data_IF_721116634569
#
_entry.id   IF_721116634569
#
_cell.length_a   1.000
_cell.length_b   1.000
_cell.length_c   1.000
_cell.angle_alpha   90.00
_cell.angle_beta   90.00
_cell.angle_gamma   90.00
#
_symmetry.space_group_name_H-M   'P 1'
#
loop_
_entity.id
_entity.type
_entity.pdbx_description
1 polymer ?
#
# COMPACT_ATOMS: atom_id res chain seq x y z
N UNK A 1 -2.03 24.36 21.98
CA UNK A 1 -1.87 23.35 20.99
C UNK A 1 -0.29 23.43 19.83
N UNK A 2 0.22 22.40 20.25
CA UNK A 2 1.87 22.69 20.04
C UNK A 2 2.11 21.46 19.03
N UNK A 3 2.64 21.17 17.70
CA UNK A 3 3.40 19.83 17.29
C UNK A 3 4.52 19.36 17.81
N UNK A 4 4.14 18.08 18.28
CA UNK A 4 5.57 17.44 19.42
C UNK A 4 6.26 17.08 18.18
N UNK A 5 7.83 17.16 18.69
CA UNK A 5 9.32 18.07 18.43
C UNK A 5 9.25 16.69 17.18
N UNK A 6 9.00 15.75 17.19
CA UNK A 6 9.16 14.56 16.35
C UNK A 6 8.17 14.95 15.08
N UNK A 7 7.41 15.46 15.08
CA UNK A 7 6.57 15.51 14.18
C UNK A 7 7.33 16.68 13.44
N UNK A 8 7.42 17.87 14.17
CA UNK A 8 8.00 18.80 13.30
C UNK A 8 9.42 18.27 12.64
N UNK A 9 10.48 17.46 13.23
CA UNK A 9 11.60 16.85 12.64
C UNK A 9 11.35 16.42 11.10
N UNK A 10 9.95 15.22 11.11
CA UNK A 10 9.88 14.48 10.11
C UNK A 10 9.53 15.42 8.83
N UNK A 11 8.27 16.21 9.17
CA UNK A 11 7.99 17.50 8.33
C UNK A 11 9.18 18.45 7.62
N UNK A 12 10.22 18.56 8.49
CA UNK A 12 10.96 19.59 8.23
C UNK A 12 12.03 19.09 7.28
N UNK A 13 12.74 17.40 7.92
CA UNK A 13 13.15 16.51 6.62
C UNK A 13 12.64 16.26 5.42
N UNK A 14 11.44 16.07 5.23
CA UNK A 14 10.82 15.16 4.33
C UNK A 14 10.52 16.45 3.55
N UNK A 15 10.61 17.82 3.85
CA UNK A 15 10.57 19.06 2.85
C UNK A 15 12.25 19.58 2.48
N UNK A 16 12.71 19.15 3.21
CA UNK A 16 14.38 19.05 2.77
C UNK A 16 14.38 18.73 1.70
N UNK A 17 14.70 16.98 1.80
CA UNK A 17 14.53 16.12 1.26
C UNK A 17 13.69 16.51 0.41
N UNK A 18 12.78 16.31 0.08
CA UNK A 18 12.02 16.88 -1.31
C UNK A 18 12.64 17.90 -2.39
N UNK A 19 13.34 18.85 -1.55
CA UNK A 19 13.56 20.26 -2.36
C UNK A 19 15.44 19.46 -2.48
N UNK A 20 15.83 18.53 -2.04
CA UNK A 20 17.03 18.05 -2.70
C UNK A 20 17.08 17.24 -4.08
N UNK A 21 15.74 16.42 -4.06
CA UNK A 21 15.23 15.48 -4.71
C UNK A 21 15.00 16.56 -6.27
N UNK A 22 14.50 17.96 -5.60
CA UNK A 22 14.08 18.46 -6.85
C UNK A 22 15.49 19.27 -7.73
N UNK A 23 16.25 19.80 -6.85
CA UNK A 23 17.23 20.17 -7.29
C UNK A 23 18.32 18.92 -8.13
N UNK A 24 18.32 17.75 -7.79
CA UNK A 24 18.54 16.56 -8.34
C UNK A 24 18.13 15.89 -9.58
N UNK A 25 16.95 16.29 -9.99
CA UNK A 25 15.82 16.24 -11.27
C UNK A 25 16.55 17.35 -11.77
N UNK A 26 16.39 18.54 -11.64
CA UNK A 26 16.71 19.76 -12.97
C UNK A 26 18.44 19.69 -13.13
N UNK A 27 19.18 19.44 -11.94
CA UNK A 27 20.63 19.31 -12.52
C UNK A 27 21.28 17.94 -13.20
N UNK A 28 19.54 17.38 -13.84
CA UNK A 28 20.00 15.67 -14.07
C UNK A 28 21.19 14.80 -13.75
N UNK A 29 21.37 15.17 -12.35
CA UNK A 29 22.28 14.15 -11.25
C UNK A 29 22.28 12.73 -11.98
N UNK A 30 22.98 11.98 -11.22
CA UNK A 30 23.37 10.69 -11.23
C UNK A 30 21.80 10.12 -11.29
N UNK A 31 21.10 8.93 -12.21
CA UNK A 31 19.97 8.33 -12.12
C UNK A 31 19.62 7.54 -10.84
N UNK A 32 20.71 6.86 -10.18
CA UNK A 32 20.54 6.31 -9.14
C UNK A 32 20.62 6.88 -8.11
N UNK A 33 21.26 7.88 -7.53
CA UNK A 33 21.45 8.99 -6.81
C UNK A 33 19.81 9.67 -6.86
N UNK A 34 19.12 9.96 -7.82
CA UNK A 34 18.10 10.61 -7.81
C UNK A 34 17.36 10.03 -7.25
N UNK A 35 17.28 8.35 -8.14
CA UNK A 35 15.89 7.28 -7.61
C UNK A 35 15.95 7.59 -5.98
N UNK A 36 17.24 7.05 -5.73
CA UNK A 36 17.30 6.96 -3.77
C UNK A 36 16.70 7.91 -3.27
N UNK A 37 16.80 9.25 -3.28
CA UNK A 37 16.76 10.35 -2.69
C UNK A 37 15.04 10.67 -2.77
N UNK A 38 14.55 10.42 -4.19
CA UNK A 38 13.08 9.98 -4.81
C UNK A 38 12.43 9.75 -3.78
N UNK A 39 12.91 8.60 -3.88
CA UNK A 39 12.22 7.07 -2.97
C UNK A 39 12.37 7.57 -1.65
N UNK A 40 13.27 8.11 -0.96
CA UNK A 40 13.06 8.67 0.55
C UNK A 40 12.58 9.38 0.65
N UNK A 41 12.03 10.69 -0.26
CA UNK A 41 11.56 11.46 -0.50
C UNK A 41 9.89 11.25 0.02
N UNK A 42 9.98 10.75 -1.37
CA UNK A 42 8.58 9.56 -1.48
C UNK A 42 7.51 8.91 0.06
N UNK A 43 8.55 8.30 0.82
CA UNK A 43 8.39 7.33 2.03
C UNK A 43 7.86 8.81 2.91
N UNK A 44 8.97 9.50 3.07
CA UNK A 44 8.72 10.70 3.90
C UNK A 44 7.51 11.70 4.07
N UNK A 45 7.29 12.00 2.87
CA UNK A 45 6.39 12.79 2.30
C UNK A 45 4.87 11.94 2.33
N UNK A 46 4.54 10.40 2.75
CA UNK A 46 3.76 9.31 2.75
C UNK A 46 3.78 9.74 4.20
N UNK A 47 4.55 9.43 5.22
CA UNK A 47 4.19 10.00 6.45
C UNK A 47 3.91 10.88 7.01
N UNK A 48 4.10 11.96 6.44
CA UNK A 48 3.71 13.80 6.59
C UNK A 48 2.37 13.24 6.07
N UNK A 49 1.73 13.22 5.21
CA UNK A 49 0.70 12.94 4.35
C UNK A 49 -0.67 11.85 5.65
N UNK A 50 -0.32 10.48 6.23
CA UNK A 50 -0.29 9.75 7.08
C UNK A 50 -0.63 10.48 7.82
N UNK A 51 0.21 11.05 9.11
CA UNK A 51 -0.04 12.27 10.13
C UNK A 51 -0.74 12.59 10.16
N UNK A 52 -1.05 14.10 8.59
CA UNK A 52 -2.02 14.81 8.72
C UNK A 52 -3.55 14.36 8.62
N UNK A 53 -3.65 13.54 7.96
CA UNK A 53 -4.47 12.76 8.03
C UNK A 53 -5.18 12.06 9.15
N UNK A 54 -4.60 11.32 9.56
CA UNK A 54 -4.99 11.02 11.25
C UNK A 54 -5.19 12.83 12.25
N UNK A 55 -4.60 13.36 11.87
CA UNK A 55 -5.16 14.73 12.80
C UNK A 55 -6.42 15.18 12.38
N UNK A 56 -6.61 15.42 11.19
CA UNK A 56 -7.95 15.54 10.14
C UNK A 56 -8.55 15.38 10.43
N UNK A 57 -8.74 13.27 10.76
CA UNK A 57 -9.72 12.50 11.30
C UNK A 57 -9.96 12.94 12.37
N UNK A 58 -9.12 12.45 13.56
CA UNK A 58 -9.58 13.16 15.00
C UNK A 58 -10.56 13.96 14.87
N UNK A 59 -10.38 14.74 14.64
CA UNK A 59 -11.62 16.05 14.64
C UNK A 59 -13.13 15.86 14.24
N UNK A 60 -13.17 14.83 13.15
CA UNK A 60 -14.42 14.36 12.54
C UNK A 60 -15.23 13.10 13.21
N UNK A 61 -14.14 11.98 14.26
CA UNK A 61 -14.51 10.80 14.48
C UNK A 61 -14.22 9.87 13.66
N UNK A 62 -14.07 8.56 14.77
CA UNK A 62 -13.43 7.53 14.37
C UNK A 62 -13.87 6.50 12.77
N UNK A 63 -15.26 6.92 12.18
CA UNK A 63 -15.62 6.57 11.03
C UNK A 63 -15.25 7.32 9.91
N UNK A 64 -15.07 8.96 9.93
CA UNK A 64 -14.75 10.14 8.98
C UNK A 64 -12.90 9.69 9.05
N UNK A 65 -12.45 9.66 10.31
CA UNK A 65 -10.82 9.15 9.76
C UNK A 65 -10.93 8.20 8.99
N UNK A 66 -11.21 6.99 9.14
CA UNK A 66 -11.19 5.92 8.04
C UNK A 66 -11.51 6.09 6.78
N UNK A 67 -12.55 6.89 6.24
CA UNK A 67 -12.87 7.12 4.75
C UNK A 67 -11.24 7.93 4.31
N UNK A 68 -11.13 8.96 5.13
CA UNK A 68 -9.94 10.13 4.98
C UNK A 68 -8.42 9.50 4.85
N UNK A 69 -8.34 8.44 5.51
CA UNK A 69 -7.35 7.46 5.69
C UNK A 69 -7.08 6.55 4.47
N UNK A 70 -8.22 6.19 4.06
CA UNK A 70 -8.48 5.37 2.57
C UNK A 70 -8.59 6.47 2.08
N UNK A 71 -8.48 7.16 1.79
CA UNK A 71 -8.99 8.33 0.31
C UNK A 71 -7.33 9.16 0.14
N UNK A 72 -6.62 9.58 1.37
CA UNK A 72 -5.36 9.94 1.19
C UNK A 72 -4.12 9.00 1.54
N UNK A 73 -4.38 8.16 2.06
CA UNK A 73 -3.08 7.44 2.66
C UNK A 73 -2.22 6.81 1.69
N UNK A 74 -3.18 6.42 0.86
CA UNK A 74 -2.24 6.07 -0.17
C UNK A 74 -1.79 6.53 -1.52
N UNK A 75 -2.06 8.21 -1.11
CA UNK A 75 -2.09 9.09 -2.17
C UNK A 75 -0.85 8.91 -3.00
N UNK A 76 0.55 9.11 -2.30
CA UNK A 76 1.77 9.00 -3.29
C UNK A 76 2.00 7.63 -4.21
N UNK A 77 1.60 6.34 -3.43
CA UNK A 77 1.51 5.50 -4.00
C UNK A 77 0.59 5.06 -5.82
N UNK A 78 -0.58 6.06 -5.31
CA UNK A 78 -1.45 6.22 -6.80
C UNK A 78 -0.59 7.47 -7.71
N UNK A 79 -0.61 8.74 -6.91
CA UNK A 79 0.81 9.44 -7.94
C UNK A 79 1.81 8.89 -8.71
N UNK A 80 2.46 8.06 -8.00
CA UNK A 80 3.61 6.77 -8.95
C UNK A 80 2.78 6.21 -9.73
N UNK A 81 1.69 5.21 -9.50
CA UNK A 81 1.03 4.59 -10.56
C UNK A 81 0.71 5.72 -11.79
N UNK A 82 0.41 6.31 -11.30
CA UNK A 82 -0.34 7.45 -12.26
C UNK A 82 0.98 8.20 -13.31
N UNK A 83 2.08 8.80 -12.87
CA UNK A 83 3.11 8.72 -13.89
C UNK A 83 3.61 7.28 -14.54
N UNK A 84 3.99 6.81 -13.63
CA UNK A 84 3.96 5.44 -14.35
C UNK A 84 3.14 4.91 -15.82
N UNK A 85 2.31 4.77 -15.25
CA UNK A 85 1.19 4.73 -16.85
C UNK A 85 1.15 4.94 -17.77
N UNK A 86 1.75 6.82 -17.22
CA UNK A 86 1.87 8.13 -18.43
C UNK A 86 3.31 7.38 -19.18
N UNK A 87 3.92 7.23 -18.16
CA UNK A 87 5.21 6.36 -19.05
C UNK A 87 5.33 5.36 -19.62
N UNK A 88 4.37 4.63 -19.70
CA UNK A 88 4.13 2.89 -20.54
C UNK A 88 4.64 2.17 -19.66
N UNK A 89 5.25 2.51 -17.96
CA UNK A 89 5.68 1.14 -17.39
C UNK A 89 4.51 0.62 -16.43
N UNK A 90 3.92 -0.37 -17.11
CA UNK A 90 2.67 -0.77 -16.98
C UNK A 90 3.01 -2.25 -16.27
N UNK A 91 4.46 -3.07 -16.11
CA UNK A 91 5.03 -3.48 -15.64
C UNK A 91 5.26 -3.37 -14.23
N UNK A 92 6.12 -2.20 -14.19
CA UNK A 92 5.74 -1.41 -13.01
C UNK A 92 5.12 -1.29 -11.96
N UNK A 93 3.88 -0.63 -12.77
CA UNK A 93 2.48 -0.19 -11.72
C UNK A 93 1.61 -1.60 -11.44
N UNK A 94 1.88 -3.10 -12.22
CA UNK A 94 1.27 -4.28 -11.96
C UNK A 94 2.34 -4.69 -10.60
N UNK A 95 3.43 -4.60 -10.83
CA UNK A 95 4.48 -4.78 -9.63
C UNK A 95 4.12 -4.14 -8.64
N UNK A 96 4.12 -3.12 -8.76
CA UNK A 96 3.43 -2.34 -6.97
C UNK A 96 2.33 -2.26 -6.63
N UNK A 97 1.26 -2.29 -7.42
CA UNK A 97 0.06 -3.11 -6.53
C UNK A 97 -0.21 -4.67 -6.27
N UNK A 98 0.49 -5.23 -6.57
CA UNK A 98 0.62 -6.68 -6.46
C UNK A 98 1.70 -6.79 -5.49
N UNK A 99 2.65 -6.05 -5.16
CA UNK A 99 4.21 -5.88 -4.26
C UNK A 99 3.32 -5.34 -3.12
N UNK A 100 2.94 -4.23 -3.17
CA UNK A 100 2.22 -3.78 -1.79
C UNK A 100 1.57 -4.90 -1.17
N UNK A 101 0.82 -5.48 -1.61
CA UNK A 101 -0.02 -6.33 -1.30
C UNK A 101 0.72 -7.45 -0.63
N UNK A 102 2.15 -8.13 -1.57
CA UNK A 102 2.71 -9.04 -1.01
C UNK A 102 3.77 -8.47 0.21
N UNK A 103 4.12 -7.28 0.34
CA UNK A 103 4.80 -6.68 1.41
C UNK A 103 3.95 -6.57 2.43
N UNK A 104 2.79 -5.84 2.55
CA UNK A 104 2.00 -6.05 3.32
C UNK A 104 1.38 -7.23 4.08
N UNK A 105 0.77 -8.32 3.63
CA UNK A 105 0.42 -9.71 3.74
C UNK A 105 1.25 -10.21 4.44
N UNK A 106 2.63 -10.35 3.85
CA UNK A 106 4.42 -11.23 3.97
C UNK A 106 5.15 -10.45 4.85
N UNK A 107 5.75 -9.41 4.67
CA UNK A 107 7.52 -8.73 4.69
C UNK A 107 6.03 -7.99 6.35
N UNK A 108 5.74 -7.52 6.41
CA UNK A 108 5.02 -6.25 7.05
C UNK A 108 4.60 -7.19 8.26
N UNK A 109 3.37 -7.90 7.67
CA UNK A 109 2.88 -8.89 8.94
C UNK A 109 3.69 -9.87 9.49
N UNK A 110 4.59 -10.33 8.90
CA UNK A 110 5.39 -11.16 9.67
C UNK A 110 6.64 -9.76 10.29
N UNK A 111 7.16 -9.50 9.83
CA UNK A 111 7.82 -8.19 10.55
C UNK A 111 7.13 -7.86 12.49
N UNK A 112 5.67 -7.30 11.95
CA UNK A 112 4.41 -7.69 13.11
C UNK A 112 4.63 -8.38 13.99
N UNK A 113 4.52 -9.41 13.51
CA UNK A 113 4.46 -11.03 14.40
C UNK A 113 5.95 -11.53 14.78
N UNK A 114 6.75 -10.95 14.10
CA UNK A 114 8.47 -12.17 14.56
C UNK A 114 8.47 -10.55 16.01
N UNK A 115 8.58 -9.62 15.64
CA UNK A 115 8.94 -8.33 16.79
C UNK A 115 8.03 -8.17 18.02
N UNK A 116 6.76 -8.26 17.60
CA UNK A 116 5.57 -8.52 18.33
C UNK A 116 5.91 -9.56 20.00
N UNK A 117 5.74 -10.85 18.66
CA UNK A 117 5.69 -11.99 19.58
C UNK A 117 7.30 -12.38 20.38
N UNK A 118 8.67 -11.68 19.93
CA UNK A 118 10.19 -11.75 20.85
C UNK A 118 9.74 -11.15 21.57
N UNK A 119 9.42 -9.87 21.81
CA UNK A 119 9.21 -9.17 22.78
C UNK A 119 7.92 -9.85 24.45
N UNK A 120 6.94 -10.07 23.51
CA UNK A 120 5.33 -10.43 24.60
C UNK A 120 4.57 -11.76 24.76
N UNK A 121 5.44 -12.83 23.80
CA UNK A 121 5.30 -14.03 23.54
C UNK A 121 4.41 -14.19 22.86
N UNK A 122 3.53 -15.18 22.72
CA UNK A 122 2.33 -15.39 21.77
C UNK A 122 1.44 -14.24 22.15
N UNK A 123 0.75 -13.62 20.81
CA UNK A 123 0.00 -12.52 20.88
C UNK A 123 -1.00 -12.59 20.43
N UNK A 124 -1.86 -12.88 21.19
CA UNK A 124 -3.91 -13.32 21.45
C UNK A 124 -4.29 -11.84 20.30
N UNK A 125 -5.62 -12.12 19.60
CA UNK A 125 -6.13 -11.30 18.64
C UNK A 125 -7.47 -11.49 18.15
N UNK A 126 -8.68 -10.91 18.10
CA UNK A 126 -9.61 -11.23 17.89
C UNK A 126 -10.19 -11.67 16.50
N UNK A 127 -10.14 -12.46 15.77
CA UNK A 127 -9.92 -13.10 14.75
C UNK A 127 -11.15 -12.62 13.85
N UNK A 128 -12.35 -12.57 14.12
CA UNK A 128 -13.22 -11.73 13.38
C UNK A 128 -12.90 -10.50 12.68
N UNK A 129 -12.67 -9.46 13.00
CA UNK A 129 -12.69 -8.84 11.98
C UNK A 129 -11.56 -9.04 10.67
N UNK A 130 -10.07 -9.49 11.05
CA UNK A 130 -9.12 -10.12 10.05
C UNK A 130 -9.93 -11.28 9.07
N UNK A 131 -10.40 -12.25 9.65
CA UNK A 131 -11.30 -13.55 9.18
C UNK A 131 -12.31 -12.87 7.91
N UNK A 132 -12.62 -11.59 8.38
CA UNK A 132 -13.14 -10.87 7.09
C UNK A 132 -12.89 -10.19 5.89
N UNK A 133 -11.92 -9.49 6.72
CA UNK A 133 -10.49 -8.98 5.02
C UNK A 133 -10.17 -10.18 4.32
N UNK A 134 -9.45 -11.10 5.43
CA UNK A 134 -9.16 -12.03 4.60
C UNK A 134 -9.99 -12.81 3.55
N UNK A 135 -11.46 -13.21 3.75
CA UNK A 135 -12.17 -13.44 3.10
C UNK A 135 -12.32 -12.49 1.83
N UNK A 136 -12.67 -11.41 1.60
CA UNK A 136 -12.80 -10.27 0.83
C UNK A 136 -11.53 -10.06 0.15
N UNK A 137 -10.16 -10.67 0.81
CA UNK A 137 -9.22 -10.75 -0.30
C UNK A 137 -8.62 -12.10 -0.94
N UNK A 138 -9.48 -13.21 -0.60
CA UNK A 138 -9.66 -14.14 -0.77
C UNK A 138 -10.59 -13.84 -2.44
N UNK A 139 -11.55 -13.47 -2.12
CA UNK A 139 -12.70 -13.13 -3.11
C UNK A 139 -12.00 -11.97 -4.36
N UNK A 140 -11.65 -11.35 -3.83
CA UNK A 140 -10.38 -10.05 -4.85
C UNK A 140 -9.45 -10.70 -5.57
N UNK A 141 -8.62 -11.40 -4.92
CA UNK A 141 -7.72 -12.40 -5.84
C UNK A 141 -8.46 -13.55 -6.71
N UNK A 142 -9.55 -13.77 -6.59
CA UNK A 142 -10.08 -15.04 -7.71
C UNK A 142 -10.74 -14.23 -8.50
N UNK A 143 -11.56 -12.83 -8.04
CA UNK A 143 -11.77 -12.26 -9.44
C UNK A 143 -10.97 -11.69 -10.08
N UNK A 144 -9.52 -10.88 -9.54
CA UNK A 144 -7.93 -10.31 -10.09
C UNK A 144 -7.53 -11.28 -11.12
N UNK A 145 -7.67 -13.24 -10.73
CA UNK A 145 -7.21 -14.10 -11.26
C UNK A 145 -7.92 -14.36 -13.30
N UNK A 146 -9.34 -13.65 -12.86
CA UNK A 146 -9.89 -14.41 -14.36
C UNK A 146 -9.56 -13.51 -15.78
N UNK A 147 -9.28 -12.55 -15.48
CA UNK A 147 -8.60 -11.81 -16.81
C UNK A 147 -7.38 -12.85 -17.00
N UNK A 148 -6.48 -12.76 -16.16
CA UNK A 148 -5.16 -13.39 -16.31
C UNK A 148 -5.38 -14.71 -17.15
N UNK A 149 -6.40 -15.27 -16.14
CA UNK A 149 -6.68 -17.02 -16.60
C UNK A 149 -7.65 -16.94 -18.31
N UNK A 150 -8.48 -15.97 -18.24
CA UNK A 150 -8.70 -15.88 -19.98
C UNK A 150 -8.27 -15.63 -20.99
N UNK A 151 -7.30 -14.95 -20.79
CA UNK A 151 -5.82 -14.82 -21.93
C UNK A 151 -4.69 -16.20 -21.31
N UNK A 152 -4.75 -16.73 -20.57
CA UNK A 152 -3.78 -17.99 -20.24
C UNK A 152 -4.01 -19.01 -20.83
N UNK A 153 -5.55 -19.44 -20.86
CA UNK A 153 -6.46 -20.20 -21.77
C UNK A 153 -7.07 -20.26 -23.25
N UNK A 154 -7.00 -18.82 -23.44
CA UNK A 154 -7.09 -18.52 -25.01
C UNK A 154 -8.97 -18.62 -24.77
N UNK A 155 -9.96 -18.16 -24.25
CA UNK A 155 -10.88 -18.47 -23.96
C UNK A 155 -11.65 -17.12 -24.69
N UNK A 156 -12.77 -17.35 -25.56
CA UNK A 156 -13.60 -16.79 -26.41
C UNK A 156 -13.29 -15.59 -25.61
N UNK A 157 -13.26 -14.91 -24.09
CA UNK A 157 -13.75 -13.65 -23.56
C UNK A 157 -12.33 -12.94 -23.97
N UNK A 158 -11.05 -13.41 -24.26
CA UNK A 158 -9.90 -12.76 -25.06
C UNK A 158 -9.77 -11.53 -25.74
N UNK A 159 -11.16 -11.61 -26.60
CA UNK A 159 -11.26 -10.62 -27.33
C UNK A 159 -12.06 -9.28 -27.25
N UNK A 160 -12.59 -9.76 -25.76
CA UNK A 160 -13.27 -8.53 -24.99
C UNK A 160 -12.15 -8.14 -23.50
N UNK A 161 -11.40 -8.54 -23.31
CA UNK A 161 -10.74 -8.08 -21.79
C UNK A 161 -10.64 -6.72 -21.62
N UNK A 162 -10.81 -5.83 -22.08
CA UNK A 162 -10.55 -4.25 -22.25
C UNK A 162 -11.78 -4.21 -21.18
N UNK A 163 -12.96 -4.55 -21.94
CA UNK A 163 -14.53 -4.83 -21.23
C UNK A 163 -14.65 -5.42 -19.66
N UNK A 164 -14.07 -6.40 -20.35
CA UNK A 164 -13.67 -7.62 -18.55
C UNK A 164 -13.25 -6.80 -17.42
N UNK A 165 -11.86 -6.37 -18.04
CA UNK A 165 -11.41 -5.06 -17.10
C UNK A 165 -12.35 -4.21 -16.51
N UNK A 166 -12.89 -3.41 -17.22
CA UNK A 166 -13.64 -2.40 -17.20
C UNK A 166 -14.78 -2.81 -16.07
N UNK A 167 -15.55 -3.82 -15.93
CA UNK A 167 -16.65 -4.36 -15.76
C UNK A 167 -16.11 -5.37 -13.99
N UNK A 168 -14.80 -5.61 -14.14
CA UNK A 168 -14.36 -6.07 -13.04
C UNK A 168 -14.03 -5.01 -12.10
N UNK A 169 -13.34 -4.30 -12.61
CA UNK A 169 -13.08 -2.50 -11.71
C UNK A 169 -14.09 -2.39 -11.12
N UNK A 170 -15.39 -1.89 -11.75
CA UNK A 170 -16.45 -1.59 -11.11
C UNK A 170 -16.84 -2.52 -10.27
N UNK A 171 -17.33 -3.58 -10.11
CA UNK A 171 -17.39 -4.52 -9.49
C UNK A 171 -16.72 -4.61 -8.07
N UNK A 172 -15.29 -4.92 -8.01
CA UNK A 172 -14.60 -4.17 -7.23
C UNK A 172 -14.45 -3.06 -6.40
N UNK A 173 -14.84 -2.07 -6.82
CA UNK A 173 -14.63 -0.69 -6.51
C UNK A 173 -16.32 -0.73 -5.59
N UNK A 174 -16.99 -1.18 -6.26
CA UNK A 174 -18.37 -1.24 -5.79
C UNK A 174 -18.37 -1.98 -4.18
N UNK A 175 -17.84 -3.08 -4.02
CA UNK A 175 -17.46 -4.30 -3.54
C UNK A 175 -16.63 -3.36 -2.40
N UNK A 176 -15.53 -2.62 -2.34
CA UNK A 176 -14.78 -1.95 -1.68
C UNK A 176 -15.55 -0.57 -1.02
N UNK A 177 -16.45 0.21 -1.97
CA UNK A 177 -17.63 1.32 -1.28
C UNK A 177 -18.27 0.45 -0.08
N UNK A 178 -18.83 -0.88 -0.65
CA UNK A 178 -19.57 -1.73 0.15
C UNK A 178 -19.06 -1.90 1.72
N UNK A 179 -17.93 -2.64 1.30
CA UNK A 179 -17.31 -2.54 2.96
C UNK A 179 -17.07 -1.49 3.54
N UNK A 180 -16.35 -0.36 2.72
CA UNK A 180 -16.15 1.00 3.64
C UNK A 180 -17.48 1.05 4.47
N UNK A 181 -18.94 1.37 3.66
CA UNK A 181 -20.01 1.69 4.22
C UNK A 181 -20.12 0.97 5.31
N UNK A 182 -20.39 -0.66 5.52
CA UNK A 182 -20.57 -1.46 6.53
C UNK A 182 -19.84 -1.68 7.69
N UNK A 183 -18.02 -0.91 7.93
CA UNK A 183 -17.60 -0.82 8.70
C UNK A 183 -18.09 0.27 9.52
N UNK A 184 -18.53 1.50 8.71
CA UNK A 184 -19.02 3.01 8.99
C UNK A 184 -20.58 2.41 10.18
N UNK A 185 -21.27 1.49 9.88
CA UNK A 185 -22.18 1.18 10.50
C UNK A 185 -21.84 0.46 12.16
N UNK A 186 -20.82 0.19 12.40
CA UNK A 186 -20.98 -0.14 13.93
C UNK A 186 -20.22 -1.54 13.94
N UNK A 187 -20.58 -2.50 13.01
CA UNK A 187 -20.72 -3.82 13.33
C UNK A 187 -19.02 -4.02 13.32
N UNK A 188 -18.25 -3.88 14.41
CA UNK A 188 -16.95 -4.02 14.41
C UNK A 188 -15.67 -4.64 13.35
N UNK A 189 -16.15 -5.13 12.49
CA UNK A 189 -15.17 -6.12 11.38
C UNK A 189 -14.00 -5.30 11.08
N UNK A 190 -14.36 -4.71 10.49
CA UNK A 190 -13.36 -4.09 9.07
C UNK A 190 -12.28 -2.73 9.91
N UNK A 191 -13.20 -2.23 10.39
CA UNK A 191 -12.39 -0.84 10.94
C UNK A 191 -12.11 -0.72 12.69
N UNK A 192 -10.49 -0.68 12.83
CA UNK A 192 -10.73 -0.28 14.46
C UNK A 192 -11.44 0.39 15.50
N UNK A 193 -12.55 0.27 16.29
CA UNK A 193 -13.84 0.72 16.48
C UNK A 193 -12.85 1.83 17.63
N UNK A 194 -11.62 1.97 17.90
CA UNK A 194 -10.77 3.06 18.73
C UNK A 194 -9.81 3.30 18.38
N UNK A 195 -9.13 4.32 18.25
CA UNK A 195 -7.60 4.43 18.55
C UNK A 195 -7.16 4.51 19.80
N UNK A 196 -6.36 3.03 20.05
CA UNK A 196 -5.37 2.95 20.95
C UNK A 196 -4.75 3.44 21.89
N UNK A 197 -4.63 4.45 21.41
CA UNK A 197 -4.46 5.36 22.94
C UNK A 197 -4.99 6.28 23.20
N UNK A 198 -5.64 6.22 24.23
CA UNK A 198 -6.79 7.51 24.98
C UNK A 198 -6.55 8.64 24.09
N UNK A 199 -7.67 9.02 23.59
CA UNK A 199 -7.94 10.09 22.63
C UNK A 199 -6.37 11.24 22.87
N UNK A 200 -5.32 11.10 22.23
CA UNK A 200 -4.92 12.50 22.09
C UNK A 200 -5.61 13.03 21.00
N UNK A 201 -6.18 14.45 21.92
CA UNK A 201 -6.70 15.12 21.21
C UNK A 201 -6.07 15.90 19.90
N UNK A 202 -6.64 16.11 18.75
CA UNK A 202 -6.09 16.73 17.95
C UNK A 202 -5.27 17.55 17.89
N UNK A 203 -3.84 17.59 18.13
CA UNK A 203 -2.21 18.34 18.66
C UNK A 203 -2.66 19.87 17.17
N UNK A 204 -2.93 19.17 16.32
CA UNK A 204 -2.93 20.45 14.96
C UNK A 204 -4.06 20.90 15.23
N UNK A 205 -4.10 22.21 14.87
CA UNK A 205 -5.32 22.99 14.34
C UNK A 205 -5.79 22.15 12.79
N UNK A 206 -7.27 22.15 12.94
CA UNK A 206 -7.80 21.70 11.47
C UNK A 206 -6.90 22.68 10.03
N UNK A 207 -6.91 24.14 10.73
CA UNK A 207 -6.52 24.56 9.23
C UNK A 207 -5.12 24.34 8.62
N UNK A 208 -3.69 23.77 10.10
CA UNK A 208 -3.29 23.33 9.85
C UNK A 208 -2.71 21.68 9.29
N UNK A 209 -3.42 21.08 9.77
CA UNK A 209 -3.44 19.42 9.09
C UNK A 209 -3.67 19.60 7.28
N UNK A 210 -4.92 20.46 7.57
CA UNK A 210 -5.07 20.83 6.04
C UNK A 210 -4.17 20.96 4.97
N UNK A 211 -3.26 22.24 5.49
CA UNK A 211 -2.12 22.88 4.90
C UNK A 211 -1.03 22.04 4.49
N UNK A 212 -0.73 21.48 5.97
CA UNK A 212 0.23 20.21 5.79
C UNK A 212 -0.21 19.03 4.76
N UNK A 213 -1.00 18.63 5.15
CA UNK A 213 -1.94 17.48 3.87
C UNK A 213 -2.01 18.38 2.37
N UNK A 214 -2.39 19.32 2.07
CA UNK A 214 -2.58 19.77 1.01
C UNK A 214 -0.96 19.49 0.23
N UNK A 215 -0.17 20.42 1.22
CA UNK A 215 1.14 20.68 0.85
C UNK A 215 1.98 19.44 0.68
N UNK A 216 1.73 17.99 1.46
CA UNK A 216 2.56 17.07 1.23
C UNK A 216 1.97 16.04 0.56
N UNK A 217 0.46 16.52 0.09
CA UNK A 217 -0.22 15.59 -1.50
C UNK A 217 0.90 16.31 -2.90
N UNK A 218 0.44 17.71 -2.42
CA UNK A 218 0.65 18.48 -3.94
C UNK A 218 3.18 18.30 -4.03
N UNK A 219 3.29 18.01 -3.39
CA UNK A 219 4.84 17.49 -2.82
C UNK A 219 5.04 16.08 -3.40
N UNK A 220 3.94 15.09 -3.10
CA UNK A 220 4.26 14.00 -3.32
C UNK A 220 3.86 13.56 -4.88
N UNK A 221 3.04 14.55 -5.44
CA UNK A 221 2.78 14.47 -6.81
C UNK A 221 4.18 14.37 -7.75
N UNK A 222 4.41 15.67 -6.89
CA UNK A 222 5.79 16.66 -8.12
C UNK A 222 7.24 15.24 -7.80
N UNK A 223 7.40 14.62 -6.91
CA UNK A 223 8.52 13.41 -6.45
C UNK A 223 7.70 12.34 -7.03
N UNK A 224 6.56 12.16 -7.33
CA UNK A 224 6.42 10.93 -8.11
C UNK A 224 6.69 10.89 -9.56
N UNK A 225 6.69 12.03 -10.00
CA UNK A 225 7.12 12.25 -11.37
C UNK A 225 8.51 12.00 -11.82
N UNK A 226 9.63 13.47 -10.46
CA UNK A 226 10.65 12.81 -10.66
C UNK A 226 11.18 11.45 -10.51
N UNK A 227 10.59 10.92 -9.50
CA UNK A 227 11.01 9.36 -9.18
C UNK A 227 10.92 8.22 -10.41
N UNK A 228 9.68 8.83 -11.29
CA UNK A 228 9.53 8.04 -12.41
C UNK A 228 10.44 8.16 -13.67
N UNK A 229 10.69 9.05 -13.30
CA UNK A 229 11.96 9.79 -14.96
C UNK A 229 13.33 9.01 -14.06
N UNK A 230 13.53 9.14 -12.66
CA UNK A 230 14.67 8.90 -12.69
C UNK A 230 14.89 6.99 -12.60
N UNK A 231 13.24 6.66 -12.49
CA UNK A 231 13.22 4.93 -12.20
C UNK A 231 13.92 4.21 -13.41
N UNK A 232 13.62 4.60 -14.66
CA UNK A 232 14.20 3.49 -15.62
C UNK A 232 15.26 3.82 -15.90
N UNK A 233 15.86 4.74 -16.43
CA UNK A 233 17.46 4.99 -16.12
C UNK A 233 18.14 4.46 -14.77
N UNK A 234 17.56 4.36 -13.60
CA UNK A 234 18.08 3.59 -12.53
C UNK A 234 18.08 2.03 -12.67
N UNK A 235 16.73 1.57 -13.69
CA UNK A 235 16.81 -0.32 -13.43
C UNK A 235 18.02 -0.31 -14.78
N UNK A 236 18.08 0.48 -15.18
CA UNK A 236 19.06 -0.19 -16.59
C UNK A 236 20.49 -0.11 -16.35
N UNK A 237 20.82 0.93 -15.32
CA UNK A 237 22.10 1.17 -14.16
C UNK A 237 22.61 -0.13 -13.11
N UNK A 238 21.56 -0.21 -13.09
CA UNK A 238 21.30 -1.16 -11.61
C UNK A 238 20.83 -2.92 -12.54
N UNK A 239 20.71 -3.35 -13.44
CA UNK A 239 20.27 -4.13 -14.38
C UNK A 239 19.08 -5.00 -13.17
N UNK A 240 17.87 -4.07 -13.22
CA UNK A 240 17.13 -4.26 -12.41
C UNK A 240 15.41 -4.17 -13.25
N UNK A 241 14.28 -5.74 -13.64
CA UNK A 241 13.58 -5.62 -14.42
C UNK A 241 12.49 -4.74 -13.55
N UNK A 242 11.61 -4.78 -14.80
CA UNK A 242 10.45 -3.70 -13.74
C UNK A 242 9.62 -4.12 -13.02
N UNK A 243 9.30 -5.53 -13.25
CA UNK A 243 8.63 -6.20 -12.29
C UNK A 243 9.06 -6.19 -11.47
N UNK A 244 10.29 -6.19 -10.45
CA UNK A 244 10.72 -6.32 -9.43
C UNK A 244 10.86 -4.93 -8.88
N UNK A 245 11.25 -3.85 -9.51
CA UNK A 245 11.57 -2.31 -9.50
C UNK A 245 9.86 -1.92 -8.93
N UNK A 246 8.94 -2.29 -9.56
CA UNK A 246 7.59 -2.63 -8.99
C UNK A 246 6.93 -3.42 -7.68
N UNK A 247 7.27 -4.21 -7.59
CA UNK A 247 7.38 -5.04 -6.58
C UNK A 247 7.94 -5.14 -5.29
N UNK A 248 9.18 -4.76 -5.49
CA UNK A 248 9.92 -4.48 -4.13
C UNK A 248 9.59 -3.13 -3.93
N UNK A 249 10.58 -1.98 -4.79
CA UNK A 249 10.96 -0.86 -4.43
C UNK A 249 10.24 -0.10 -3.90
N UNK A 250 9.37 0.03 -5.25
CA UNK A 250 7.65 1.34 -5.21
C UNK A 250 6.99 0.73 -4.65
N UNK A 251 6.71 -0.64 -3.91
CA UNK A 251 6.02 -1.03 -3.32
C UNK A 251 6.18 -0.99 -1.53
N UNK A 252 7.45 -0.69 -1.29
CA UNK A 252 8.26 -1.05 -0.10
C UNK A 252 7.90 0.76 0.33
N UNK A 253 8.43 1.60 -1.10
CA UNK A 253 8.24 3.37 -0.16
C UNK A 253 7.04 3.63 -0.37
N UNK A 254 5.62 3.24 -1.30
CA UNK A 254 4.69 3.48 -1.11
C UNK A 254 4.04 3.28 0.39
N UNK A 255 4.46 2.28 0.76
CA UNK A 255 3.72 1.81 2.10
C UNK A 255 4.80 2.11 3.37
N UNK A 256 5.41 2.73 3.31
CA UNK A 256 6.40 2.88 4.33
C UNK A 256 5.54 3.17 5.53
N UNK A 257 4.59 3.99 6.03
CA UNK A 257 3.35 4.40 6.95
C UNK A 257 2.96 3.39 7.95
N UNK A 258 2.14 2.23 6.69
CA UNK A 258 1.62 1.66 7.71
C UNK A 258 2.34 0.23 7.87
N UNK A 259 3.76 -0.29 6.91
CA UNK A 259 4.80 -0.72 7.79
C UNK A 259 5.19 -0.05 9.13
N UNK A 260 5.21 0.80 9.41
CA UNK A 260 6.18 1.45 10.78
C UNK A 260 4.89 1.04 11.85
N UNK A 261 3.64 2.18 11.24
CA UNK A 261 2.07 1.78 12.15
C UNK A 261 1.91 0.45 12.73
N UNK A 262 2.02 -0.89 11.70
CA UNK A 262 1.88 -2.34 11.78
C UNK A 262 2.64 -2.81 12.79
N UNK A 263 3.92 -3.07 12.93
CA UNK A 263 4.82 -3.10 13.50
C UNK A 263 5.05 -2.71 14.89
N UNK A 264 4.74 -1.35 14.99
CA UNK A 264 4.77 -0.69 16.69
C UNK A 264 3.39 -1.15 16.91
N UNK A 265 2.45 -1.08 16.46
CA UNK A 265 1.29 -1.76 17.39
C UNK A 265 1.39 -3.04 17.81
N UNK A 266 1.82 -3.95 17.08
CA UNK A 266 2.57 -5.41 17.71
C UNK A 266 3.89 -5.15 18.69
N UNK A 267 4.83 -4.73 18.31
CA UNK A 267 5.53 -4.57 19.43
C UNK A 267 5.02 -4.13 20.77
N UNK A 268 3.74 -3.16 20.93
CA UNK A 268 3.05 -2.99 22.24
C UNK A 268 2.34 -3.81 22.87
N UNK A 269 2.09 -5.09 22.02
CA UNK A 269 1.10 -5.96 22.27
C UNK A 269 -0.14 -5.56 22.23
N UNK A 270 -0.14 -4.46 20.74
CA UNK A 270 -1.78 -4.35 20.07
C UNK A 270 -2.00 -5.38 18.87
N UNK A 271 -1.94 -6.34 19.35
CA UNK A 271 -1.64 -7.31 17.65
C UNK A 271 -3.64 -7.31 17.21
N UNK A 272 -4.53 -6.76 17.83
CA UNK A 272 -5.81 -6.63 16.78
C UNK A 272 -5.80 -5.25 16.08
N UNK A 273 -4.93 -4.13 16.22
CA UNK A 273 -4.79 -3.05 15.48
C UNK A 273 -4.09 -3.35 14.37
N UNK A 274 -2.50 -3.89 14.79
CA UNK A 274 -1.77 -4.33 14.06
C UNK A 274 -2.43 -4.83 13.25
N UNK A 275 -2.49 -6.12 12.65
CA UNK A 275 -4.07 -6.69 11.75
C UNK A 275 -4.63 -5.85 11.37
N UNK A 276 -5.16 -5.45 11.98
CA UNK A 276 -6.17 -4.22 11.07
C UNK A 276 -5.70 -3.52 9.83
N UNK A 277 -4.35 -2.65 10.64
CA UNK A 277 -3.94 -1.51 9.76
C UNK A 277 -3.38 -2.22 8.34
N UNK A 278 -2.71 -3.71 8.83
CA UNK A 278 -1.85 -4.17 7.90
C UNK A 278 -2.89 -4.75 6.83
N UNK A 279 -3.82 -5.56 7.66
CA UNK A 279 -4.79 -6.39 6.42
C UNK A 279 -5.70 -5.49 5.75
N UNK A 280 -6.22 -4.07 6.49
CA UNK A 280 -7.31 -3.14 5.55
C UNK A 280 -6.10 -2.16 4.44
N UNK A 281 -5.01 -2.14 4.88
CA UNK A 281 -3.93 -1.44 3.33
C UNK A 281 -4.19 -2.24 2.36
N UNK A 282 -3.73 -4.09 2.90
CA UNK A 282 -4.02 -5.08 1.68
C UNK A 282 -5.25 -4.75 1.32
N UNK A 283 -6.44 -4.66 1.61
CA UNK A 283 -7.65 -4.57 0.90
C UNK A 283 -7.84 -3.47 -0.16
N UNK A 284 -7.49 -2.14 1.06
CA UNK A 284 -7.84 -1.26 0.01
C UNK A 284 -6.86 -1.41 -1.46
N UNK A 285 -5.80 -1.72 -1.74
CA UNK A 285 -4.83 -1.66 -2.53
C UNK A 285 -6.01 -2.55 -3.57
N UNK A 286 -6.38 -3.77 -3.41
CA UNK A 286 -6.99 -4.81 -4.38
C UNK A 286 -8.56 -4.42 -4.83
N UNK A 287 -9.11 -3.78 -3.42
CA UNK A 287 -10.69 -3.38 -4.27
C UNK A 287 -10.59 -1.82 -4.67
N UNK A 288 -9.94 -1.37 -3.85
CA UNK A 288 -9.85 0.43 -3.90
C UNK A 288 -8.96 0.56 -5.28
N UNK A 289 -7.69 0.75 -5.34
CA UNK A 289 -6.90 1.15 -5.71
C UNK A 289 -6.22 0.71 -7.25
N UNK A 290 -5.93 -0.37 -7.13
CA UNK A 290 -5.92 -1.39 -8.55
C UNK A 290 -6.66 -1.45 -9.18
N UNK A 291 -8.35 -1.29 -9.12
CA UNK A 291 -9.55 -1.02 -9.73
C UNK A 291 -9.84 0.37 -10.13
N UNK A 292 -9.20 1.45 -9.19
CA UNK A 292 -9.59 3.16 -9.66
C UNK A 292 -8.50 3.47 -11.08
N UNK A 293 -7.05 2.50 -10.93
CA UNK A 293 -5.83 3.11 -11.78
C UNK A 293 -6.51 2.38 -13.20
N UNK A 294 -6.75 1.01 -13.02
CA UNK A 294 -7.60 0.49 -14.13
C UNK A 294 -8.84 1.25 -14.84
N UNK A 295 -9.22 1.63 -14.70
CA UNK A 295 -10.29 2.95 -14.94
C UNK A 295 -9.55 4.42 -15.64
N UNK A 296 -8.43 4.71 -14.32
CA UNK A 296 -7.74 5.73 -14.88
C UNK A 296 -7.65 5.56 -15.90
N UNK A 297 -6.58 4.42 -16.37
CA UNK A 297 -5.73 4.04 -17.27
C UNK A 297 -6.76 4.61 -18.49
N UNK A 298 -7.81 3.95 -18.70
CA UNK A 298 -8.42 4.53 -19.71
C UNK A 298 -8.56 6.36 -20.72
N UNK A 299 -8.69 7.15 -19.31
CA UNK A 299 -8.46 8.48 -19.22
C UNK A 299 -7.12 9.05 -19.29
N UNK A 300 -6.07 8.50 -18.54
CA UNK A 300 -4.84 9.54 -18.59
C UNK A 300 -3.85 9.23 -19.88
N UNK A 301 -4.26 8.98 -20.61
CA UNK A 301 -3.64 9.10 -22.46
C UNK A 301 -2.49 7.95 -22.66
N UNK A 302 -2.14 7.46 -21.67
CA UNK A 302 -0.72 6.40 -21.40
C UNK A 302 -1.25 5.30 -21.76
N UNK A 303 -0.63 4.28 -21.38
CA UNK A 303 -0.77 2.87 -21.57
C UNK A 303 -1.85 1.98 -20.58
N UNK A 304 -2.79 1.09 -21.30
CA UNK A 304 -4.06 1.27 -20.77
C UNK A 304 -3.28 -0.09 -19.52
N UNK A 305 -3.87 0.46 -18.20
CA UNK A 305 -3.48 -1.03 -17.36
C UNK A 305 -4.28 -2.47 -17.50
N UNK A 306 -4.38 -3.48 -17.22
CA UNK A 306 -4.96 -4.57 -17.59
C UNK A 306 -4.70 -5.30 -16.10
N UNK A 307 -5.99 -6.37 -15.49
CA UNK A 307 -5.61 -6.82 -14.74
C UNK A 307 -5.07 -8.29 -14.68
N UNK A 308 -4.76 -8.10 -16.31
CA UNK A 308 -3.99 -9.23 -17.12
C UNK A 308 -2.18 -9.04 -16.32
N UNK A 309 -2.07 -10.49 -15.07
CA UNK A 309 -0.66 -10.34 -14.54
C UNK A 309 -0.54 -11.18 -15.59
N UNK A 310 1.10 -11.60 -14.93
CA UNK A 310 2.13 -12.64 -15.72
C UNK A 310 1.32 -14.18 -14.31
N UNK A 311 1.63 -14.76 -14.66
CA UNK A 311 1.26 -16.34 -14.25
C UNK A 311 2.30 -16.36 -12.86
N UNK A 312 3.60 -15.88 -12.78
CA UNK A 312 3.90 -15.93 -11.63
C UNK A 312 3.90 -14.94 -10.33
N UNK A 313 3.35 -13.63 -11.00
CA UNK A 313 2.50 -12.17 -10.23
C UNK A 313 1.49 -13.16 -9.52
N UNK A 314 0.13 -13.53 -9.91
CA UNK A 314 -0.39 -14.38 -9.98
C UNK A 314 -0.92 -15.45 -8.52
N UNK A 315 0.43 -16.41 -9.29
CA UNK A 315 0.89 -17.26 -8.11
C UNK A 315 0.98 -16.86 -6.59
N UNK A 316 1.97 -15.90 -6.82
CA UNK A 316 2.89 -15.13 -5.57
C UNK A 316 1.43 -14.49 -4.42
N UNK A 317 0.45 -13.74 -5.36
CA UNK A 317 -0.37 -13.02 -4.58
C UNK A 317 -1.20 -14.08 -4.31
N UNK A 318 -1.44 -15.44 -4.92
CA UNK A 318 -2.50 -16.64 -4.15
C UNK A 318 -1.62 -16.59 -3.24
N UNK A 319 -0.26 -17.16 -3.22
CA UNK A 319 0.15 -17.78 -1.60
C UNK A 319 0.16 -16.80 -0.69
N UNK A 320 0.40 -15.74 -0.68
CA UNK A 320 0.37 -14.62 0.15
C UNK A 320 -1.22 -14.41 0.76
N UNK A 321 -2.19 -14.08 -0.18
CA UNK A 321 -3.45 -14.22 0.43
C UNK A 321 -3.81 -15.59 1.33
N UNK A 322 -3.57 -16.86 0.88
CA UNK A 322 -3.92 -18.06 1.56
C UNK A 322 -3.10 -17.96 2.76
N UNK A 323 -1.74 -17.87 2.89
CA UNK A 323 -0.80 -17.97 3.68
C UNK A 323 -1.26 -16.94 4.95
N UNK A 324 -1.25 -15.94 4.52
CA UNK A 324 -1.48 -14.51 5.37
C UNK A 324 -3.59 -15.02 6.25
N UNK A 325 -4.36 -15.39 5.35
CA UNK A 325 -5.86 -16.02 5.74
C UNK A 325 -5.44 -16.90 6.48
N UNK A 326 -4.84 -18.11 6.47
CA UNK A 326 -4.55 -18.68 7.54
C UNK A 326 -3.92 -19.06 9.22
N UNK A 327 -3.04 -17.42 9.15
CA UNK A 327 -2.23 -17.15 10.32
C UNK A 327 -3.72 -16.17 11.01
N UNK A 328 -4.38 -15.74 9.99
CA UNK A 328 -5.61 -15.09 10.78
C UNK A 328 -6.87 -15.44 11.40
N UNK A 329 -7.03 -16.79 11.16
CA UNK A 329 -7.95 -17.93 11.32
C UNK A 329 -8.02 -18.28 12.54
N UNK A 330 -7.05 -18.41 13.52
CA UNK A 330 -6.90 -18.73 15.01
C UNK A 330 -7.12 -17.65 15.77
N UNK A 331 -6.80 -16.89 15.55
CA UNK A 331 -7.11 -15.65 16.41
C UNK A 331 -5.15 -15.50 17.07
N UNK A 332 -4.17 -16.48 16.66
CA UNK A 332 -3.27 -16.52 18.03
C UNK A 332 -2.18 -16.11 16.67
N UNK A 333 -0.82 -15.69 17.00
CA UNK A 333 0.47 -15.12 16.32
C UNK A 333 1.24 -15.94 17.18
N UNK A 334 2.70 -16.62 16.94
CA UNK A 334 3.87 -16.49 17.08
C UNK A 334 5.17 -16.32 16.29
N UNK A 335 5.93 -15.83 16.92
CA UNK A 335 7.37 -15.40 15.98
C UNK A 335 7.85 -16.50 15.20
N UNK A 336 7.50 -17.40 15.02
CA UNK A 336 8.23 -18.55 14.24
C UNK A 336 7.34 -18.19 12.85
N UNK A 337 5.79 -18.44 12.68
CA UNK A 337 5.08 -17.60 11.86
C UNK A 337 5.62 -16.08 11.15
N UNK A 338 5.77 -15.33 12.05
CA UNK A 338 6.52 -14.11 11.41
C UNK A 338 7.75 -14.25 10.33
N UNK A 339 8.65 -15.00 10.83
CA UNK A 339 9.65 -15.89 10.11
C UNK A 339 9.73 -16.30 8.79
N UNK A 340 8.21 -16.65 9.30
CA UNK A 340 8.13 -17.85 7.86
C UNK A 340 7.72 -16.93 6.74
N UNK A 341 7.06 -16.11 6.82
CA UNK A 341 6.48 -14.91 6.38
C UNK A 341 7.02 -14.19 5.83
N UNK A 342 8.26 -13.69 6.56
CA UNK A 342 9.25 -12.56 5.88
C UNK A 342 10.16 -13.62 5.01
N UNK A 343 10.42 -15.32 5.22
CA UNK A 343 11.26 -15.87 4.30
C UNK A 343 10.48 -16.43 2.83
N UNK A 344 9.69 -16.39 2.90
CA UNK A 344 8.48 -16.27 1.85
C UNK A 344 8.78 -15.33 1.15
N UNK A 345 8.64 -13.84 2.05
CA UNK A 345 8.83 -12.42 0.62
C UNK A 345 9.69 -12.43 0.28
N UNK A 346 10.97 -12.52 1.15
CA UNK A 346 12.42 -13.04 0.83
C UNK A 346 12.47 -13.65 -0.78
N UNK A 347 12.05 -14.84 -0.87
CA UNK A 347 12.00 -15.82 -1.49
C UNK A 347 11.75 -15.42 -2.93
N UNK A 348 10.30 -14.96 -3.11
CA UNK A 348 9.65 -14.34 -3.87
C UNK A 348 10.17 -13.07 -4.43
N UNK A 349 10.75 -11.87 -3.31
CA UNK A 349 11.46 -11.37 -4.25
C UNK A 349 12.95 -11.74 -5.34
N UNK A 350 13.18 -12.75 -4.39
CA UNK A 350 14.91 -13.46 -4.90
C UNK A 350 14.59 -13.74 -6.46
N UNK A 351 13.42 -14.44 -6.27
CA UNK A 351 12.61 -15.13 -7.86
C UNK A 351 12.33 -14.02 -8.70
N UNK A 352 11.84 -12.52 -8.84
CA UNK A 352 11.57 -11.50 -8.93
C UNK A 352 12.88 -10.77 -9.55
N UNK A 353 13.98 -10.92 -8.91
CA UNK A 353 15.54 -10.45 -9.00
C UNK A 353 16.25 -11.50 -9.96
N UNK A 354 15.60 -12.47 -10.51
CA UNK A 354 16.51 -13.47 -11.16
C UNK A 354 15.65 -13.43 -13.14
N UNK A 355 14.20 -13.05 -12.86
CA UNK A 355 13.29 -13.42 -13.58
C UNK A 355 12.67 -12.08 -14.45
#
# INVERSE_FOLDING_TARGET
MHMEKKEKIIIITGFIITAVAGVLYYTHANAVLAFCVTAGALALLALIVGDATEQLGSSFGPGTTGILQAAFGNLPELFVCIFALRAGLNKVVQGALVGSILANSLLVLGLAILFGGLKNGTQRFKSNPPKMVATLMILAFAALAIPTLTRLLHTSAEAHLNTLDVFLAIILLITFIASTFFSLKGDSAVVPAKPVSGKKPAHWPMSLAIIILACAAGAAAFVSDWFVVALEPAMKILDINETFAGLVIVAVAGNAIENLVGIQFAYRNQMDYSMSVIMNSSLLIALGLFPLLVLLSFVLGGAILSFVLTPMLLVCLALAVIVSAFIVFDGESIWLEGIALIGLYLLIAAAFWWG
#
